data_IF_314660339170
#
_entry.id   IF_314660339170
#
_cell.length_a   1.000
_cell.length_b   1.000
_cell.length_c   1.000
_cell.angle_alpha   90.00
_cell.angle_beta   90.00
_cell.angle_gamma   90.00
#
_symmetry.space_group_name_H-M   'P 1'
#
loop_
_entity.id
_entity.type
_entity.pdbx_description
1 polymer ?
#
# COMPACT_ATOMS: atom_id res chain seq x y z
N UNK A 1 6.84 -5.55 9.70
CA UNK A 1 6.15 -3.93 9.73
C UNK A 1 4.81 -3.88 9.89
N UNK A 2 3.91 -3.01 10.63
CA UNK A 2 2.98 -3.38 11.54
C UNK A 2 1.32 -2.96 10.66
N UNK A 3 0.60 -3.32 10.93
CA UNK A 3 -0.96 -2.83 10.48
C UNK A 3 -1.10 -1.69 11.17
N UNK A 4 -0.74 -1.29 11.99
CA UNK A 4 -0.39 0.28 11.80
C UNK A 4 0.13 1.12 11.60
N UNK A 5 0.99 0.98 10.94
CA UNK A 5 1.85 1.39 9.73
C UNK A 5 0.67 1.91 8.27
N UNK A 6 0.28 0.61 8.31
CA UNK A 6 -0.64 0.97 7.22
C UNK A 6 -2.18 1.84 6.93
N UNK A 7 -2.72 2.15 8.61
CA UNK A 7 -3.41 2.35 9.24
C UNK A 7 -3.05 3.88 9.32
N UNK A 8 -2.02 4.29 9.25
CA UNK A 8 -1.53 5.65 9.78
C UNK A 8 -1.40 6.01 8.14
N UNK A 9 -0.93 5.57 6.91
CA UNK A 9 -0.95 5.84 5.82
C UNK A 9 -1.97 6.38 5.35
N UNK A 10 -3.24 5.23 5.56
CA UNK A 10 -4.24 5.87 5.31
C UNK A 10 -5.04 6.75 5.91
N UNK A 11 -4.89 6.95 7.63
CA UNK A 11 -5.16 8.22 8.14
C UNK A 11 -4.84 9.06 7.41
N UNK A 12 -3.70 9.54 7.33
CA UNK A 12 -3.29 11.09 6.34
C UNK A 12 -3.39 10.93 5.48
N UNK A 13 -3.86 9.49 4.48
CA UNK A 13 -3.86 9.82 2.55
C UNK A 13 -5.45 10.05 2.08
N UNK A 14 -5.75 9.12 2.97
CA UNK A 14 -7.40 8.74 2.73
C UNK A 14 -8.26 9.03 4.03
N UNK A 15 -8.58 9.87 4.71
CA UNK A 15 -9.66 9.63 5.83
C UNK A 15 -10.70 8.92 5.23
N UNK A 16 -11.46 9.04 4.55
CA UNK A 16 -12.61 8.69 4.00
C UNK A 16 -12.37 7.35 3.92
N UNK A 17 -11.75 6.51 3.69
CA UNK A 17 -11.20 4.81 3.68
C UNK A 17 -10.62 4.84 4.61
N UNK A 18 -10.01 5.47 5.82
CA UNK A 18 -9.78 5.34 7.05
C UNK A 18 -10.92 5.23 8.00
N UNK A 19 -11.76 6.15 7.87
CA UNK A 19 -13.29 5.92 8.35
C UNK A 19 -14.35 4.84 8.15
N UNK A 20 -14.18 4.07 6.65
CA UNK A 20 -14.74 2.89 6.70
C UNK A 20 -14.33 2.03 6.62
N UNK A 21 -12.75 2.21 6.84
CA UNK A 21 -12.19 0.29 7.24
C UNK A 21 -12.52 0.49 9.20
N UNK A 22 -12.46 1.32 9.88
CA UNK A 22 -12.60 1.88 10.83
C UNK A 22 -14.17 1.62 11.65
N UNK A 23 -15.45 2.24 10.39
CA UNK A 23 -16.80 0.82 10.73
C UNK A 23 -16.96 -0.38 10.25
N UNK A 24 -15.83 -0.82 9.59
CA UNK A 24 -16.10 -2.47 9.63
C UNK A 24 -15.65 -3.44 10.60
N UNK A 25 -16.00 -4.16 10.39
CA UNK A 25 -15.64 -5.50 11.25
C UNK A 25 -13.88 -5.29 11.37
N UNK A 26 -13.51 -5.60 12.75
CA UNK A 26 -11.97 -5.56 13.32
C UNK A 26 -11.36 -6.64 12.56
N UNK A 27 -12.07 -7.48 11.93
CA UNK A 27 -11.50 -8.77 11.44
C UNK A 27 -11.12 -8.36 10.02
N UNK A 28 -11.80 -7.57 9.30
CA UNK A 28 -11.61 -6.82 7.95
C UNK A 28 -10.66 -6.01 7.82
N UNK A 29 -10.53 -5.31 8.70
CA UNK A 29 -9.08 -4.46 8.45
C UNK A 29 -7.54 -4.50 8.74
N UNK A 30 -7.55 -5.93 9.01
CA UNK A 30 -6.49 -6.94 8.59
C UNK A 30 -5.97 -6.83 6.96
N UNK A 31 -7.15 -6.55 5.94
CA UNK A 31 -7.45 -6.97 4.60
C UNK A 31 -7.63 -5.43 4.24
N UNK A 32 -7.98 -4.71 4.72
CA UNK A 32 -8.71 -3.21 4.36
C UNK A 32 -7.28 -2.42 4.10
N UNK A 33 -6.79 -2.41 5.67
CA UNK A 33 -5.37 -1.39 5.71
C UNK A 33 -4.29 -1.49 4.74
N UNK A 34 -3.71 -2.60 4.00
CA UNK A 34 -2.47 -2.64 3.78
C UNK A 34 -3.07 -3.00 2.41
N UNK A 35 -4.55 -2.55 1.87
CA UNK A 35 -5.04 -2.45 0.35
C UNK A 35 -5.10 -1.15 0.58
N UNK A 36 -5.71 -0.53 1.28
CA UNK A 36 -5.88 0.80 1.26
C UNK A 36 -4.31 1.67 0.88
N UNK A 37 -3.82 1.23 2.15
CA UNK A 37 -2.29 1.99 2.02
C UNK A 37 -1.47 1.86 0.72
N UNK A 38 -1.66 0.61 -0.31
CA UNK A 38 -0.83 0.25 -1.48
C UNK A 38 -1.86 1.67 -2.26
N UNK A 39 -3.05 1.53 -2.24
CA UNK A 39 -3.65 2.49 -3.26
C UNK A 39 -3.13 4.02 -3.08
N UNK A 40 -2.81 4.34 -1.84
CA UNK A 40 -2.27 5.76 -1.19
C UNK A 40 -1.20 6.19 -1.94
N UNK A 41 -0.24 4.83 -1.62
CA UNK A 41 1.28 4.54 -2.28
C UNK A 41 1.46 4.88 -3.26
N UNK A 42 0.44 4.25 -3.99
CA UNK A 42 0.68 4.07 -6.08
C UNK A 42 0.06 5.39 -6.30
N UNK A 43 -0.94 5.85 -5.56
CA UNK A 43 -1.55 7.20 -5.99
C UNK A 43 -0.57 8.43 -6.21
N UNK A 44 0.24 8.81 -5.07
CA UNK A 44 0.92 9.41 -4.62
C UNK A 44 2.43 9.40 -5.79
N UNK A 45 3.13 7.96 -6.24
CA UNK A 45 4.06 8.31 -6.37
C UNK A 45 4.69 8.96 -7.80
N UNK A 46 3.94 9.19 -8.95
CA UNK A 46 4.23 10.15 -9.82
C UNK A 46 4.14 11.62 -9.61
N UNK A 47 3.63 11.92 -8.13
CA UNK A 47 3.65 13.45 -7.90
C UNK A 47 5.15 14.21 -6.65
N UNK A 48 5.25 12.91 -6.30
CA UNK A 48 6.72 13.30 -5.37
C UNK A 48 7.83 14.12 -5.92
N UNK A 49 8.15 14.33 -7.06
CA UNK A 49 9.18 14.78 -7.97
C UNK A 49 8.43 15.87 -9.20
N UNK A 50 8.97 16.61 -9.40
CA UNK A 50 8.59 17.50 -10.66
C UNK A 50 9.43 16.83 -11.95
N UNK A 51 10.38 15.65 -11.61
CA UNK A 51 10.68 15.42 -12.96
C UNK A 51 10.48 13.81 -13.15
N UNK A 52 9.93 13.72 -14.40
CA UNK A 52 8.94 12.70 -14.90
C UNK A 52 9.58 11.37 -14.93
N UNK A 53 10.68 11.20 -15.18
CA UNK A 53 11.26 10.20 -15.50
C UNK A 53 11.23 9.45 -13.99
N UNK A 54 11.58 10.27 -12.73
CA UNK A 54 11.69 9.61 -11.41
C UNK A 54 10.42 9.33 -11.29
N UNK A 55 9.15 9.52 -11.33
CA UNK A 55 7.73 9.67 -10.97
C UNK A 55 7.66 8.32 -11.42
N UNK A 56 7.92 8.14 -12.83
CA UNK A 56 7.75 6.70 -13.76
C UNK A 56 8.39 5.23 -12.86
N UNK A 57 9.59 6.07 -12.75
CA UNK A 57 10.72 4.80 -11.88
C UNK A 57 9.86 4.15 -10.85
N UNK A 58 9.61 5.21 -10.01
CA UNK A 58 8.98 5.05 -8.94
C UNK A 58 7.21 4.30 -8.95
N UNK A 59 6.53 4.65 -10.14
CA UNK A 59 5.15 4.18 -10.25
C UNK A 59 5.79 2.66 -10.75
N UNK A 60 6.93 2.20 -11.39
CA UNK A 60 6.97 1.14 -11.75
C UNK A 60 7.42 0.16 -10.73
N UNK A 61 8.48 0.73 -9.70
CA UNK A 61 8.96 0.23 -8.52
C UNK A 61 7.38 -0.31 -7.62
N UNK A 62 6.43 0.37 -7.61
CA UNK A 62 5.52 -0.16 -7.37
C UNK A 62 4.46 -1.03 -7.77
N UNK A 63 4.19 -1.42 -8.95
CA UNK A 63 3.70 -2.01 -10.36
C UNK A 63 4.29 -3.33 -9.74
N UNK A 64 5.98 -3.35 -9.90
CA UNK A 64 6.50 -4.81 -9.60
C UNK A 64 6.28 -5.52 -8.31
N UNK A 65 5.45 -4.71 -7.41
CA UNK A 65 5.60 -5.35 -5.68
C UNK A 65 4.37 -6.70 -6.13
N UNK A 66 2.94 -6.11 -6.40
CA UNK A 66 2.08 -7.37 -6.68
C UNK A 66 2.49 -8.54 -7.25
N UNK A 67 3.25 -8.43 -8.85
CA UNK A 67 3.89 -9.33 -9.52
C UNK A 67 4.91 -10.19 -8.71
N UNK A 68 5.60 -9.59 -7.94
CA UNK A 68 6.64 -10.54 -6.70
C UNK A 68 5.93 -11.47 -6.15
N UNK A 69 4.96 -10.75 -5.58
CA UNK A 69 3.87 -11.10 -4.45
C UNK A 69 3.65 -12.21 -5.21
N UNK A 70 2.17 -12.12 -6.27
CA UNK A 70 1.72 -12.75 -6.76
C UNK A 70 3.05 -14.28 -7.53
N UNK A 71 3.86 -14.36 -7.74
CA UNK A 71 5.00 -14.94 -8.26
C UNK A 71 5.79 -16.06 -7.08
N UNK A 72 5.35 -15.86 -5.79
CA UNK A 72 6.34 -15.93 -4.72
C UNK A 72 7.55 -16.01 -4.70
N UNK A 73 8.13 -14.47 -4.82
CA UNK A 73 9.33 -14.12 -5.40
C UNK A 73 9.58 -13.44 -3.89
N UNK A 74 11.09 -13.25 -3.51
CA UNK A 74 11.35 -12.32 -2.36
C UNK A 74 11.03 -10.51 -2.68
N UNK A 75 10.09 -10.38 -2.22
CA UNK A 75 8.60 -9.38 -2.04
C UNK A 75 9.66 -7.84 -1.75
N UNK A 76 10.19 -6.62 -2.47
CA UNK A 76 10.54 -5.43 -2.03
C UNK A 76 9.69 -4.97 -0.80
N UNK A 77 11.36 -4.88 0.05
CA UNK A 77 11.03 -4.51 1.39
C UNK A 77 10.32 -2.82 1.82
N UNK A 78 9.14 -2.56 1.97
CA UNK A 78 8.55 -1.84 2.33
C UNK A 78 7.17 -1.64 3.67
N UNK A 79 6.69 -0.94 4.44
CA UNK A 79 6.06 -1.07 5.29
C UNK A 79 4.20 -1.64 4.84
N UNK A 80 4.10 -1.07 3.80
CA UNK A 80 3.18 -1.68 2.72
C UNK A 80 3.45 -2.61 2.08
N UNK A 81 4.43 -3.01 1.67
CA UNK A 81 4.48 -4.14 0.30
C UNK A 81 4.69 -6.10 1.23
N UNK A 82 4.57 -6.15 2.74
CA UNK A 82 4.70 -7.23 3.78
C UNK A 82 3.79 -7.18 4.24
N UNK A 83 2.57 -6.32 4.37
CA UNK A 83 1.36 -6.02 4.77
C UNK A 83 0.69 -6.76 3.69
N UNK A 84 0.69 -6.23 2.48
CA UNK A 84 0.48 -6.61 1.08
C UNK A 84 0.42 -8.31 0.91
N UNK A 85 1.82 -8.56 0.96
CA UNK A 85 1.79 -9.95 0.24
C UNK A 85 0.89 -11.00 1.48
N UNK A 86 0.81 -10.65 2.58
CA UNK A 86 -0.14 -11.55 3.52
C UNK A 86 -1.27 -11.67 3.45
N UNK A 87 -1.98 -10.51 2.57
CA UNK A 87 -3.58 -10.53 1.86
C UNK A 87 -3.74 -11.35 1.15
N UNK A 88 -2.83 -10.73 0.20
CA UNK A 88 -2.68 -11.49 -1.34
C UNK A 88 -2.65 -13.03 -1.44
N UNK A 89 -1.72 -13.52 -0.63
CA UNK A 89 -1.07 -15.01 -0.58
C UNK A 89 -2.30 -16.17 0.24
#
# INVERSE_FOLDING_TARGET
MSLQACADIVAKGDPDRFAAAMAAPVAARRVLFPLYAFNVEVSRAPWVTSEPMIGEMRLQWWRDAPEEIGAARPVRRHEVTVPLAEVLH
#
